data_IF_305897135779
#
_entry.id   IF_305897135779
#
_cell.length_a   1.000
_cell.length_b   1.000
_cell.length_c   1.000
_cell.angle_alpha   90.00
_cell.angle_beta   90.00
_cell.angle_gamma   90.00
#
_symmetry.space_group_name_H-M   'P 1'
#
loop_
_entity.id
_entity.type
_entity.pdbx_description
1 polymer ?
#
# COMPACT_ATOMS: atom_id res chain seq x y z
N UNK A 1 -12.08 9.82 -0.56
CA UNK A 1 -10.40 9.53 0.24
C UNK A 1 -10.53 7.78 -0.40
N UNK A 2 -9.38 8.02 -1.65
CA UNK A 2 -9.29 6.62 -2.34
C UNK A 2 -8.70 5.67 -1.43
N UNK A 3 -8.67 4.57 -1.44
CA UNK A 3 -7.87 3.71 -0.49
C UNK A 3 -8.05 2.21 -1.72
N UNK A 4 -6.70 1.68 -1.16
CA UNK A 4 -6.48 0.06 -1.87
C UNK A 4 -6.35 -0.88 -0.52
N UNK A 5 -7.10 -2.02 -0.40
CA UNK A 5 -6.80 -3.37 -0.15
C UNK A 5 -5.57 -3.95 0.18
N UNK A 6 -4.61 -3.94 0.59
CA UNK A 6 -3.38 -4.50 0.48
C UNK A 6 -3.47 -6.50 0.89
N UNK A 7 -4.37 -5.98 2.14
CA UNK A 7 -4.90 -7.31 2.59
C UNK A 7 -6.15 -7.66 3.44
N UNK A 8 -6.67 -8.67 4.35
CA UNK A 8 -7.36 -8.99 4.89
C UNK A 8 -7.61 -7.66 6.08
N UNK A 9 -6.42 -7.46 6.49
CA UNK A 9 -6.16 -6.26 7.85
C UNK A 9 -5.89 -5.19 7.47
N UNK A 10 -5.18 -5.04 6.10
CA UNK A 10 -4.28 -3.78 6.01
C UNK A 10 -4.94 -3.47 4.05
N UNK A 11 -4.97 -1.75 4.57
CA UNK A 11 -5.53 -1.01 3.65
C UNK A 11 -4.85 0.60 3.99
N UNK A 12 -4.43 0.56 2.20
CA UNK A 12 -3.28 1.50 1.83
C UNK A 12 -4.38 2.83 1.61
N UNK A 13 -4.40 4.54 2.30
CA UNK A 13 -4.62 5.38 2.27
C UNK A 13 -3.74 6.50 1.38
N UNK A 14 -4.57 7.70 0.95
CA UNK A 14 -3.67 8.59 0.52
C UNK A 14 -4.27 10.01 0.62
N UNK A 15 -3.32 10.86 1.52
CA UNK A 15 -4.11 12.06 1.21
C UNK A 15 -3.50 13.42 0.82
N UNK A 16 -4.68 14.44 0.48
CA UNK A 16 -4.57 15.11 -0.58
C UNK A 16 -3.41 16.90 0.28
N UNK A 17 -3.39 16.38 1.83
CA UNK A 17 -2.97 17.27 2.54
C UNK A 17 -2.65 16.83 4.02
N UNK A 18 -2.09 17.54 4.83
CA UNK A 18 -1.76 17.43 6.41
C UNK A 18 -3.11 17.52 6.90
N UNK A 19 -4.02 17.63 7.05
CA UNK A 19 -5.01 18.16 7.78
C UNK A 19 -6.20 16.87 7.32
N UNK A 20 -6.29 16.53 6.86
CA UNK A 20 -7.16 15.12 6.23
C UNK A 20 -6.24 13.84 6.78
N UNK A 21 -4.49 14.19 6.43
CA UNK A 21 -4.13 13.20 7.07
C UNK A 21 -3.89 12.78 8.74
N UNK A 22 -4.37 14.13 9.61
CA UNK A 22 -3.98 14.52 10.77
C UNK A 22 -5.68 14.23 11.64
N UNK A 23 -6.66 14.29 10.79
CA UNK A 23 -8.24 13.51 10.93
C UNK A 23 -7.79 12.20 10.82
N UNK A 24 -7.68 11.46 10.10
CA UNK A 24 -6.93 9.42 10.40
C UNK A 24 -5.99 9.35 11.43
N UNK A 25 -5.51 9.99 11.87
CA UNK A 25 -4.28 9.90 13.07
C UNK A 25 -4.45 8.61 14.13
N UNK A 26 -5.51 8.46 14.04
CA UNK A 26 -6.34 7.89 15.76
C UNK A 26 -6.22 6.37 14.88
N UNK A 27 -6.17 6.13 13.57
CA UNK A 27 -6.51 4.87 12.67
C UNK A 27 -4.93 4.47 12.06
N UNK A 28 -3.80 5.35 12.25
CA UNK A 28 -2.75 5.00 11.95
C UNK A 28 -1.81 4.39 12.37
N UNK A 29 -1.13 3.52 12.01
CA UNK A 29 -0.21 2.59 12.81
C UNK A 29 1.12 3.01 12.51
N UNK A 30 1.19 3.02 10.85
CA UNK A 30 2.73 3.20 10.50
C UNK A 30 2.77 4.51 9.51
N UNK A 31 3.47 5.41 9.55
CA UNK A 31 3.51 6.25 7.76
C UNK A 31 4.78 5.83 7.24
N UNK A 32 4.46 5.22 6.20
CA UNK A 32 5.85 4.33 5.29
C UNK A 32 6.65 5.96 4.41
N UNK A 33 5.54 7.05 4.33
CA UNK A 33 5.66 7.93 3.40
C UNK A 33 7.10 8.89 3.55
N UNK A 34 7.14 9.02 4.96
CA UNK A 34 8.49 10.03 5.68
C UNK A 34 9.63 9.46 4.91
N UNK A 35 9.96 7.68 5.27
CA UNK A 35 11.51 7.34 5.15
C UNK A 35 10.71 6.86 3.29
N UNK A 36 12.61 7.04 3.12
CA UNK A 36 12.64 6.70 1.81
C UNK A 36 12.57 5.13 1.10
N UNK A 37 11.41 4.56 0.09
CA UNK A 37 11.25 3.18 -0.20
C UNK A 37 12.73 2.39 0.19
N UNK A 38 14.17 3.12 -0.24
CA UNK A 38 15.31 2.43 0.31
C UNK A 38 15.68 1.80 1.79
N UNK A 39 14.69 2.38 2.70
CA UNK A 39 15.03 2.15 4.22
C UNK A 39 13.61 0.88 4.26
N UNK A 40 13.13 0.76 3.64
CA UNK A 40 11.78 -0.20 4.03
C UNK A 40 12.41 -1.81 3.74
N UNK A 41 12.35 -2.52 4.36
CA UNK A 41 12.95 -3.88 4.42
C UNK A 41 11.68 -5.00 4.15
N UNK A 42 11.98 -5.88 2.68
CA UNK A 42 11.18 -7.09 2.69
C UNK A 42 10.41 -7.82 3.53
N UNK A 43 11.25 -7.84 4.94
CA UNK A 43 10.64 -8.51 5.67
C UNK A 43 9.26 -8.03 6.52
N UNK A 44 8.93 -6.61 6.20
CA UNK A 44 8.30 -5.61 6.94
C UNK A 44 7.01 -5.78 6.42
N UNK A 45 7.28 -5.27 4.56
CA UNK A 45 6.04 -5.11 3.70
C UNK A 45 5.33 -6.58 3.07
N UNK A 46 5.94 -8.21 3.66
CA UNK A 46 5.69 -9.30 3.71
C UNK A 46 4.62 -9.09 4.46
N UNK A 47 4.06 -8.52 5.94
CA UNK A 47 3.05 -8.76 6.47
C UNK A 47 1.91 -7.73 5.76
N UNK A 48 2.42 -6.88 5.16
CA UNK A 48 1.20 -5.84 4.71
C UNK A 48 0.23 -6.89 3.32
N UNK A 49 1.39 -6.80 2.33
CA UNK A 49 0.73 -6.96 1.03
C UNK A 49 -0.01 -8.72 1.20
N UNK A 50 -0.80 -8.58 0.11
CA UNK A 50 -1.47 -10.30 -0.15
C UNK A 50 -0.47 -11.00 -0.88
N UNK A 51 -0.23 -12.11 -0.29
CA UNK A 51 0.37 -13.50 -0.91
C UNK A 51 -0.84 -14.15 -1.21
N UNK A 52 -0.56 -14.36 -2.51
CA UNK A 52 -1.65 -15.72 -3.41
C UNK A 52 -0.79 -16.88 -3.59
N UNK A 53 -1.24 -18.00 -2.58
CA UNK A 53 -0.70 -19.37 -2.38
C UNK A 53 0.11 -19.86 -3.76
N UNK A 54 1.14 -20.28 -3.74
CA UNK A 54 1.60 -21.42 -4.83
C UNK A 54 1.77 -20.33 -5.57
N UNK A 55 2.12 -19.07 -6.09
CA UNK A 55 2.36 -18.01 -6.93
C UNK A 55 3.09 -16.63 -6.90
N UNK A 56 3.11 -16.16 -5.16
CA UNK A 56 3.33 -15.00 -5.30
C UNK A 56 2.46 -13.56 -4.56
N UNK A 57 3.30 -12.29 -4.70
CA UNK A 57 2.61 -11.27 -4.40
C UNK A 57 1.50 -10.71 -5.02
N UNK A 58 0.65 -10.08 -4.57
CA UNK A 58 -0.52 -9.51 -5.38
C UNK A 58 0.28 -7.80 -6.42
N UNK A 59 0.01 -8.16 -7.56
CA UNK A 59 0.22 -7.06 -8.41
C UNK A 59 -1.35 -6.06 -8.72
N UNK A 60 -1.12 -4.98 -8.08
CA UNK A 60 -2.36 -3.99 -7.65
C UNK A 60 -2.58 -3.23 -9.20
N UNK A 61 -1.37 -2.78 -10.26
CA UNK A 61 -1.66 -2.61 -11.27
C UNK A 61 -2.29 -3.28 -12.24
N UNK A 62 -2.44 -4.64 -12.16
CA UNK A 62 -3.29 -5.31 -12.67
C UNK A 62 -5.00 -5.46 -13.05
N UNK A 63 -5.61 -5.43 -14.16
CA UNK A 63 -6.82 -5.43 -14.11
C UNK A 63 -7.51 -7.34 -13.04
N UNK A 64 -8.25 -7.20 -12.50
CA UNK A 64 -9.01 -7.78 -11.55
C UNK A 64 -9.11 -8.84 -12.18
N UNK A 65 -9.14 -9.54 -13.32
CA UNK A 65 -8.88 -11.09 -13.86
C UNK A 65 -7.51 -11.44 -13.95
N UNK A 66 -6.48 -10.72 -14.25
CA UNK A 66 -5.14 -11.15 -14.36
C UNK A 66 -4.35 -11.76 -13.34
N UNK A 67 -3.67 -12.66 -13.07
CA UNK A 67 -3.19 -13.64 -11.90
C UNK A 67 -1.91 -13.41 -12.03
N UNK A 68 -1.28 -12.40 -12.54
CA UNK A 68 0.07 -11.82 -12.41
C UNK A 68 0.45 -11.76 -10.70
N UNK A 69 1.35 -12.15 -10.47
CA UNK A 69 2.16 -11.59 -9.66
C UNK A 69 3.52 -11.13 -9.31
N UNK A 70 4.17 -10.24 -8.31
CA UNK A 70 5.14 -10.18 -7.72
C UNK A 70 5.70 -10.96 -7.42
N UNK A 71 7.44 -11.47 -7.58
CA UNK A 71 8.20 -12.36 -6.71
C UNK A 71 8.69 -11.98 -5.46
N UNK A 72 8.07 -10.14 -5.25
CA UNK A 72 8.55 -9.66 -3.79
C UNK A 72 7.45 -8.71 -3.35
N UNK A 73 7.32 -8.86 -2.04
CA UNK A 73 6.55 -8.04 -1.40
C UNK A 73 7.03 -6.32 -1.56
N UNK A 74 8.12 -6.38 -1.38
CA UNK A 74 8.28 -4.93 -1.89
C UNK A 74 7.74 -4.56 -3.77
N UNK A 75 8.06 -5.16 -3.85
CA UNK A 75 7.65 -4.91 -5.78
C UNK A 75 5.54 -4.85 -5.44
N UNK A 76 5.47 -5.87 -5.03
CA UNK A 76 3.86 -5.76 -4.84
C UNK A 76 3.11 -4.37 -4.13
N UNK A 77 4.17 -3.91 -3.04
CA UNK A 77 3.77 -2.66 -2.39
C UNK A 77 3.63 -1.20 -3.25
N UNK A 78 4.85 -1.41 -4.03
CA UNK A 78 4.86 -0.35 -5.24
C UNK A 78 4.31 0.02 -6.01
N UNK A 79 3.53 -1.26 -6.58
CA UNK A 79 2.31 -1.19 -7.45
C UNK A 79 1.51 -0.83 -6.89
N UNK A 80 0.85 -0.84 -5.67
CA UNK A 80 0.02 -0.92 -5.01
C UNK A 80 -0.21 0.82 -4.38
N UNK A 81 0.68 1.45 -4.36
CA UNK A 81 1.50 2.77 -4.37
C UNK A 81 0.90 3.25 -5.80
N UNK A 82 1.55 3.08 -6.75
CA UNK A 82 1.51 3.22 -8.43
C UNK A 82 0.08 3.18 -8.86
N UNK A 83 -0.98 2.65 -8.62
CA UNK A 83 -2.28 2.42 -8.68
C UNK A 83 -2.66 3.28 -7.97
N UNK A 84 -2.65 3.88 -6.46
CA UNK A 84 -2.97 4.86 -5.84
C UNK A 84 -2.57 6.58 -6.27
N UNK A 85 -1.34 6.47 -6.80
CA UNK A 85 -1.11 7.69 -7.41
C UNK A 85 -1.79 7.74 -8.64
N UNK A 86 -1.90 6.30 -9.61
CA UNK A 86 -3.10 7.04 -10.77
C UNK A 86 -4.80 7.33 -10.55
N UNK A 87 -5.08 6.77 -9.51
CA UNK A 87 -6.31 7.21 -8.81
C UNK A 87 -7.02 8.43 -8.36
N UNK A 88 -5.32 9.17 -7.79
CA UNK A 88 -5.56 10.36 -6.72
C UNK A 88 -5.23 11.13 -7.51
N UNK A 89 -4.20 10.96 -8.65
CA UNK A 89 -3.49 12.47 -9.18
C UNK A 89 -2.40 12.62 -8.69
N UNK A 90 -1.95 12.23 -7.46
CA UNK A 90 -1.49 12.85 -6.63
C UNK A 90 -0.02 11.74 -5.82
N UNK A 91 1.27 12.28 -5.23
CA UNK A 91 1.75 11.14 -4.97
C UNK A 91 1.28 11.35 -3.78
N UNK A 92 1.24 9.74 -2.90
CA UNK A 92 0.70 9.57 -1.77
C UNK A 92 1.91 10.36 -0.64
N UNK A 93 1.66 11.02 0.21
CA UNK A 93 2.76 11.61 1.03
C UNK A 93 2.53 10.90 2.49
N UNK A 94 1.85 10.53 2.58
CA UNK A 94 1.91 9.51 3.86
C UNK A 94 1.09 7.91 3.40
N UNK A 95 1.75 6.96 3.83
CA UNK A 95 0.91 5.57 3.28
C UNK A 95 0.17 5.31 4.91
N UNK A 96 -0.87 4.96 5.25
CA UNK A 96 -1.75 4.83 6.86
C UNK A 96 -1.86 2.94 6.06
N UNK A 97 -1.24 2.45 6.87
CA UNK A 97 -1.51 1.05 7.21
C UNK A 97 -2.54 1.12 8.41
N UNK A 98 -3.47 0.74 8.23
CA UNK A 98 -4.87 0.85 8.95
C UNK A 98 -4.71 -0.89 9.96
N UNK A 99 -4.89 -0.83 11.20
CA UNK A 99 -4.83 -2.51 12.12
C UNK A 99 -6.17 -2.90 11.90
N UNK A 100 -6.63 -4.25 11.57
CA UNK A 100 -7.64 -4.96 11.76
C UNK A 100 -7.61 -4.90 13.23
#
# INVERSE_FOLDING_TARGET
>A
MNSIKLSSYYRLYAFSDYRSMKSALPYMRRVVLAKGLVEVEESEVRSYVWRISGKGYKNYLEPLNSQNTRTSALKSLITALQVLYKSNGYSARYVVIERG
#
